data_IF_634876874344
#
_entry.id   IF_634876874344
#
_cell.length_a   1.000
_cell.length_b   1.000
_cell.length_c   1.000
_cell.angle_alpha   90.00
_cell.angle_beta   90.00
_cell.angle_gamma   90.00
#
_symmetry.space_group_name_H-M   'P 1'
#
loop_
_entity.id
_entity.type
_entity.pdbx_description
1 polymer ?
#
# COMPACT_ATOMS: atom_id res chain seq x y z
N UNK A 1 8.04 -7.19 -17.20
CA UNK A 1 7.66 -7.38 -15.82
C UNK A 1 7.50 -6.14 -15.34
N UNK A 2 6.47 -5.92 -14.32
CA UNK A 2 6.19 -4.32 -13.98
C UNK A 2 4.60 -4.21 -14.34
N UNK A 3 3.87 -4.85 -13.98
CA UNK A 3 2.43 -4.87 -13.61
C UNK A 3 2.13 -4.55 -12.56
N UNK A 4 0.92 -4.22 -12.24
CA UNK A 4 0.13 -3.61 -11.20
C UNK A 4 -1.69 -4.35 -10.66
N UNK A 5 -2.04 -4.59 -9.57
CA UNK A 5 -3.09 -5.37 -9.22
C UNK A 5 -3.73 -4.16 -7.85
N UNK A 6 -4.69 -3.78 -8.37
CA UNK A 6 -5.40 -2.99 -7.41
C UNK A 6 -6.58 -3.27 -6.22
N UNK A 7 -6.22 -3.35 -5.20
CA UNK A 7 -7.22 -4.04 -4.08
C UNK A 7 -7.94 -2.74 -3.64
N UNK A 8 -9.18 -2.80 -3.53
CA UNK A 8 -10.24 -1.77 -3.80
C UNK A 8 -11.21 -1.91 -3.35
N UNK A 9 -11.67 -1.13 -2.10
CA UNK A 9 -12.73 -1.74 -1.48
C UNK A 9 -14.27 -1.39 -1.67
N UNK A 10 -14.31 -0.54 -2.82
CA UNK A 10 -15.67 -0.64 -3.59
C UNK A 10 -15.35 -0.91 -4.92
N UNK A 11 -15.13 -2.14 -5.47
CA UNK A 11 -14.18 -2.26 -7.19
C UNK A 11 -15.80 -1.79 -8.14
N UNK A 12 -16.98 -1.74 -7.31
CA UNK A 12 -18.03 -1.03 -8.84
C UNK A 12 -18.22 0.30 -8.97
N UNK A 13 -18.17 0.98 -7.52
CA UNK A 13 -17.52 2.57 -7.58
C UNK A 13 -16.48 3.14 -8.41
N UNK A 14 -15.42 2.01 -8.28
CA UNK A 14 -14.32 2.12 -8.52
C UNK A 14 -14.33 2.34 -10.34
N UNK A 15 -14.83 0.97 -10.71
CA UNK A 15 -15.04 0.73 -11.96
C UNK A 15 -15.80 1.70 -13.18
N UNK A 16 -16.81 2.32 -11.85
CA UNK A 16 -17.85 3.27 -12.49
C UNK A 16 -17.10 4.85 -12.79
N UNK A 17 -16.29 5.25 -11.77
CA UNK A 17 -15.41 6.42 -11.86
C UNK A 17 -14.35 6.16 -13.05
N UNK A 18 -13.57 4.93 -13.04
CA UNK A 18 -12.56 4.48 -13.66
C UNK A 18 -12.68 3.32 -15.08
N UNK A 19 -13.50 3.79 -15.91
CA UNK A 19 -14.14 2.41 -16.81
C UNK A 19 -12.81 2.16 -17.75
N UNK A 20 -11.41 2.84 -17.78
CA UNK A 20 -10.17 2.66 -18.77
C UNK A 20 -9.61 1.27 -17.90
N UNK A 21 -9.53 1.62 -16.41
CA UNK A 21 -9.05 0.69 -15.77
C UNK A 21 -9.41 -0.88 -16.37
N UNK A 22 -9.06 -1.75 -16.49
CA UNK A 22 -9.39 -3.41 -17.08
C UNK A 22 -10.03 -4.17 -15.38
N UNK A 23 -11.23 -4.70 -15.42
CA UNK A 23 -11.56 -5.45 -14.43
C UNK A 23 -10.63 -6.12 -13.70
N UNK A 24 -10.17 -7.21 -14.86
CA UNK A 24 -9.10 -8.29 -14.42
C UNK A 24 -7.98 -7.75 -13.34
N UNK A 25 -7.51 -6.33 -13.01
CA UNK A 25 -6.48 -6.04 -12.19
C UNK A 25 -7.27 -5.39 -10.68
N UNK A 26 -8.18 -5.40 -11.09
CA UNK A 26 -8.91 -4.86 -9.97
C UNK A 26 -9.50 -6.24 -8.84
N UNK A 27 -9.32 -5.86 -7.70
CA UNK A 27 -9.44 -7.39 -6.39
C UNK A 27 -10.11 -6.49 -5.57
N UNK A 28 -10.82 -7.07 -4.98
CA UNK A 28 -11.38 -6.56 -3.63
C UNK A 28 -13.10 -7.59 -3.66
N UNK A 29 -14.14 -6.25 -2.73
CA UNK A 29 -14.17 -5.39 -1.94
C UNK A 29 -12.59 -6.28 -0.80
N UNK A 30 -11.93 -4.84 -0.38
CA UNK A 30 -11.05 -5.30 1.11
C UNK A 30 -11.91 -5.11 2.34
N UNK A 31 -11.92 -5.29 3.60
CA UNK A 31 -12.74 -4.83 4.83
C UNK A 31 -12.15 -4.08 5.69
N UNK A 32 -12.09 -3.35 6.24
CA UNK A 32 -11.83 -2.10 6.88
C UNK A 32 -11.34 -1.08 6.35
N UNK A 33 -10.31 -0.02 7.11
CA UNK A 33 -10.18 1.12 6.60
C UNK A 33 -8.13 1.07 6.52
N UNK A 34 -7.86 1.63 6.08
CA UNK A 34 -6.39 2.32 6.15
C UNK A 34 -6.14 3.39 6.93
N UNK A 35 -5.52 3.08 7.90
CA UNK A 35 -5.20 4.40 8.91
C UNK A 35 -4.33 5.73 8.80
N UNK A 36 -5.21 6.91 8.20
CA UNK A 36 -4.90 7.91 7.95
C UNK A 36 -3.61 8.44 8.57
N UNK A 37 -3.37 7.85 9.71
CA UNK A 37 -2.06 8.60 10.47
C UNK A 37 -0.99 7.12 10.73
N UNK A 38 -1.31 6.98 9.54
CA UNK A 38 -0.43 5.19 9.73
C UNK A 38 -0.16 3.64 9.89
N UNK A 39 0.17 2.46 9.67
CA UNK A 39 0.00 1.42 10.06
C UNK A 39 1.22 0.60 9.40
N UNK A 40 0.74 -0.94 9.66
CA UNK A 40 1.59 -1.87 8.73
C UNK A 40 1.22 -2.56 7.74
N UNK A 41 1.29 -2.49 6.57
CA UNK A 41 0.82 -3.18 5.00
C UNK A 41 1.93 -4.43 4.80
N UNK A 42 1.61 -5.46 5.18
CA UNK A 42 2.01 -6.68 4.37
C UNK A 42 1.34 -7.51 3.11
N UNK A 43 2.35 -7.36 2.20
CA UNK A 43 1.95 -8.56 0.91
C UNK A 43 2.54 -9.63 0.93
N UNK A 44 1.42 -10.90 0.93
CA UNK A 44 2.16 -12.13 1.30
C UNK A 44 2.20 -13.05 0.09
N UNK A 45 2.17 -14.13 -0.22
CA UNK A 45 2.59 -15.08 -0.68
C UNK A 45 2.15 -16.48 -0.40
N UNK A 46 0.94 -16.99 -0.80
CA UNK A 46 0.21 -19.07 -0.38
C UNK A 46 2.09 -19.19 -0.32
N UNK A 47 2.55 -20.17 1.24
CA UNK A 47 3.35 -21.17 1.25
C UNK A 47 2.75 -22.31 1.36
N UNK A 48 3.83 -23.51 2.12
CA UNK A 48 2.99 -24.66 2.31
C UNK A 48 2.30 -25.04 3.13
N UNK A 49 1.83 -26.22 3.01
CA UNK A 49 0.73 -26.36 4.34
C UNK A 49 1.41 -27.07 5.08
N UNK A 50 0.85 -26.82 6.23
CA UNK A 50 2.06 -27.19 7.42
C UNK A 50 1.17 -29.24 7.79
N UNK A 51 1.61 -29.91 9.22
CA UNK A 51 1.55 -30.86 9.37
C UNK A 51 -0.27 -30.90 10.02
N UNK A 52 -0.78 -29.57 10.36
CA UNK A 52 -2.06 -29.30 11.08
C UNK A 52 -2.69 -28.64 9.90
N UNK A 53 -2.37 -28.92 8.22
CA UNK A 53 -3.11 -28.44 7.62
C UNK A 53 -3.63 -27.56 7.32
N UNK A 54 -2.53 -25.91 8.09
CA UNK A 54 -2.65 -24.81 7.78
C UNK A 54 -2.04 -24.37 7.05
N UNK A 55 -2.44 -23.16 5.88
CA UNK A 55 -1.65 -22.48 4.88
C UNK A 55 -0.80 -21.53 5.42
N UNK A 56 0.47 -21.64 5.24
CA UNK A 56 1.64 -20.78 5.50
C UNK A 56 1.62 -19.74 4.74
N UNK A 57 1.63 -18.60 5.26
CA UNK A 57 1.95 -17.25 4.27
C UNK A 57 3.47 -16.72 4.13
N UNK A 58 4.14 -16.52 3.21
CA UNK A 58 5.62 -16.18 3.06
C UNK A 58 5.36 -14.74 2.94
N UNK A 59 6.05 -13.60 4.03
CA UNK A 59 6.13 -12.31 3.28
C UNK A 59 6.75 -12.05 2.39
N UNK A 60 5.98 -10.96 1.65
CA UNK A 60 7.17 -11.29 0.17
C UNK A 60 7.30 -9.27 0.19
N UNK A 61 6.18 -8.68 0.58
CA UNK A 61 6.75 -7.06 0.99
C UNK A 61 5.89 -7.01 2.37
N UNK A 62 6.54 -5.75 2.83
CA UNK A 62 5.89 -5.25 4.18
C UNK A 62 6.42 -3.33 4.24
N UNK A 63 5.67 -2.49 4.47
CA UNK A 63 5.66 -1.04 4.51
C UNK A 63 4.70 -0.55 5.89
N UNK A 64 5.62 0.06 6.72
CA UNK A 64 5.09 0.63 7.91
C UNK A 64 4.98 2.28 7.80
N UNK A 65 3.93 2.41 7.22
CA UNK A 65 3.73 3.61 6.95
C UNK A 65 3.44 4.65 7.50
N UNK A 66 3.33 6.44 7.69
CA UNK A 66 3.37 7.25 8.07
C UNK A 66 2.92 8.30 7.66
N UNK A 67 2.46 8.66 8.11
CA UNK A 67 1.60 10.55 8.02
C UNK A 67 2.87 11.62 7.88
N UNK A 68 3.81 11.38 8.53
CA UNK A 68 5.02 12.54 8.20
C UNK A 68 4.95 13.64 9.95
N UNK A 69 3.32 13.31 10.65
CA UNK A 69 3.52 13.82 12.18
C UNK A 69 3.69 13.30 13.11
N UNK A 70 4.30 12.27 12.97
CA UNK A 70 4.82 10.86 14.00
C UNK A 70 6.12 11.03 14.21
N UNK A 71 7.26 12.02 14.89
CA UNK A 71 8.16 12.06 15.05
C UNK A 71 8.78 11.11 16.25
N UNK A 72 8.43 10.82 17.14
CA UNK A 72 8.16 10.19 18.74
C UNK A 72 8.67 8.35 18.17
N UNK A 73 8.10 8.22 16.65
CA UNK A 73 7.66 6.85 16.31
C UNK A 73 8.99 6.08 15.08
N UNK A 74 9.52 7.60 14.85
CA UNK A 74 10.98 7.64 14.25
C UNK A 74 12.76 7.81 14.80
N UNK A 75 13.33 6.86 14.09
CA UNK A 75 14.92 7.21 14.41
C UNK A 75 15.23 8.06 14.36
N UNK A 76 16.00 9.17 15.16
CA UNK A 76 16.47 10.07 14.81
C UNK A 76 15.31 11.58 15.36
N UNK A 77 14.01 11.39 16.30
CA UNK A 77 12.85 12.11 16.51
C UNK A 77 12.15 13.32 15.54
N UNK A 78 12.50 12.50 14.07
CA UNK A 78 12.09 13.33 13.04
C UNK A 78 10.75 11.94 11.78
N UNK A 79 10.16 12.26 11.42
CA UNK A 79 8.83 11.55 10.85
C UNK A 79 9.86 11.95 9.01
N UNK A 80 10.43 11.10 8.77
CA UNK A 80 10.47 11.65 6.84
C UNK A 80 9.41 10.86 6.11
N UNK A 81 8.00 11.00 6.40
CA UNK A 81 7.31 10.16 5.19
C UNK A 81 6.35 11.61 5.02
N UNK A 82 6.14 11.64 3.51
CA UNK A 82 5.14 12.70 2.76
C UNK A 82 3.96 12.92 3.91
N UNK A 83 4.33 14.31 3.87
CA UNK A 83 3.18 14.82 4.77
C UNK A 83 1.55 15.08 4.01
N UNK A 84 2.65 15.21 2.55
CA UNK A 84 1.64 16.27 1.72
C UNK A 84 0.20 14.92 1.02
N UNK A 85 1.04 13.45 1.19
CA UNK A 85 -0.25 12.30 1.10
C UNK A 85 -0.89 11.95 1.82
N UNK A 86 -0.83 13.29 2.98
CA UNK A 86 -2.28 13.08 4.53
C UNK A 86 -3.44 14.04 4.08
N UNK A 87 -4.75 13.45 2.98
CA UNK A 87 -5.41 14.52 3.46
C UNK A 87 -5.72 15.20 2.22
N UNK A 88 -4.23 15.79 1.45
CA UNK A 88 -3.99 16.61 0.51
C UNK A 88 -5.07 16.49 -1.35
N UNK A 89 -4.97 14.87 -1.43
CA UNK A 89 -5.57 14.34 -2.40
C UNK A 89 -3.88 13.79 -3.12
N UNK A 90 -3.25 13.37 -2.25
CA UNK A 90 -1.79 13.00 -3.09
C UNK A 90 -1.81 11.82 -2.53
N UNK A 91 -1.15 10.90 -2.97
CA UNK A 91 -1.60 9.52 -2.86
C UNK A 91 -0.03 9.31 -2.42
N UNK A 92 0.55 8.39 -1.19
CA UNK A 92 2.19 7.87 -1.29
C UNK A 92 2.41 6.80 -2.63
N UNK A 93 3.65 6.92 -3.28
CA UNK A 93 3.88 6.19 -4.58
C UNK A 93 5.14 5.97 -4.07
N UNK A 94 5.77 4.72 -4.55
CA UNK A 94 7.36 4.59 -4.71
C UNK A 94 7.98 5.19 -5.80
N UNK A 95 9.00 5.72 -5.57
CA UNK A 95 10.32 5.66 -6.24
C UNK A 95 10.61 5.06 -6.74
N UNK A 96 10.88 3.95 -6.31
CA UNK A 96 11.49 2.08 -6.70
C UNK A 96 11.04 1.34 -6.33
N UNK A 97 10.11 0.02 -7.35
CA UNK A 97 9.42 -0.55 -6.70
C UNK A 97 10.37 -1.56 -6.14
N UNK A 98 11.09 -1.85 -6.62
CA UNK A 98 12.55 -2.57 -5.65
C UNK A 98 13.03 -2.54 -4.77
N UNK A 99 13.10 -1.01 -4.20
CA UNK A 99 13.71 -0.66 -3.09
C UNK A 99 12.79 -0.97 -2.15
N UNK A 100 13.49 -0.52 -0.79
CA UNK A 100 12.95 -1.24 0.65
C UNK A 100 11.67 -0.95 0.81
N UNK A 101 10.59 -1.16 1.58
CA UNK A 101 9.62 -0.60 1.46
C UNK A 101 9.32 0.62 2.93
N UNK A 102 10.33 -0.02 3.77
CA UNK A 102 10.11 0.90 5.03
C UNK A 102 11.20 2.06 5.09
N UNK A 103 11.61 2.27 3.47
CA UNK A 103 12.41 3.46 3.56
C UNK A 103 11.69 4.61 3.07
N UNK A 104 11.59 5.84 4.02
CA UNK A 104 10.93 7.22 3.71
C UNK A 104 11.36 7.95 2.27
N UNK A 105 12.97 7.75 2.31
CA UNK A 105 13.44 8.65 1.08
C UNK A 105 12.66 7.77 -0.27
N UNK A 106 12.11 6.59 -0.17
CA UNK A 106 12.25 5.84 -1.20
C UNK A 106 10.47 6.01 -1.75
N UNK A 107 9.84 6.90 -1.13
CA UNK A 107 8.22 7.14 -0.84
C UNK A 107 8.44 8.88 -1.56
N UNK A 108 7.09 9.54 -1.94
CA UNK A 108 6.62 10.47 -2.41
C UNK A 108 5.27 10.66 -2.41
N UNK A 109 5.28 12.06 -2.24
CA UNK A 109 3.33 11.82 -2.50
C UNK A 109 3.58 12.80 -4.28
N UNK A 110 2.61 11.94 -4.44
CA UNK A 110 1.91 11.93 -5.72
C UNK A 110 0.97 12.26 -6.05
N UNK A 111 0.45 12.89 -7.25
CA UNK A 111 -1.35 12.69 -7.77
C UNK A 111 -1.70 10.96 -8.13
N UNK A 112 -2.56 10.60 -7.75
CA UNK A 112 -3.17 9.35 -7.89
C UNK A 112 -3.26 8.86 -9.17
N UNK A 113 -2.41 7.71 -9.79
CA UNK A 113 -2.56 6.99 -10.60
C UNK A 113 -3.18 5.52 -10.67
N UNK A 114 -4.60 5.30 -11.26
CA UNK A 114 -5.14 4.21 -10.90
C UNK A 114 -4.83 3.42 -11.89
N UNK A 115 -4.12 2.58 -11.57
CA UNK A 115 -3.87 1.33 -12.07
C UNK A 115 -2.22 1.75 -13.60
N UNK A 116 -2.29 2.59 -13.01
CA UNK A 116 -1.17 2.94 -14.13
C UNK A 116 0.27 3.44 -13.23
#
# INVERSE_FOLDING_TARGET
AGGYLLVVKKPAAFSWRYPAVPEEIILGPYDGSLSNAGESLELSMPGDVDKDNQRQHIRIDRVNYSDGSHPENCPGGIDLWPVEADGDGLSLTRKTPTDYGNDPDNWLAAAPSPGE
#
